data_IF_021080645274
#
_entry.id   IF_021080645274
#
_cell.length_a   1.000
_cell.length_b   1.000
_cell.length_c   1.000
_cell.angle_alpha   90.00
_cell.angle_beta   90.00
_cell.angle_gamma   90.00
#
_symmetry.space_group_name_H-M   'P 1'
#
loop_
_entity.id
_entity.type
_entity.pdbx_description
1 polymer ?
2 non-polymer ?
3 non-polymer ?
4 non-polymer ?
5 water ?
#
# COMPACT_ATOMS: atom_id res chain seq x y z
N UNK A 24 10.58 1.25 -23.36
CA UNK A 24 11.23 1.30 -22.04
C UNK A 24 10.34 0.73 -20.94
N UNK A 25 10.72 0.97 -19.68
CA UNK A 25 9.95 0.57 -18.47
C UNK A 25 9.14 1.75 -17.95
N UNK A 26 7.91 1.47 -17.56
CA UNK A 26 6.99 2.40 -16.85
C UNK A 26 6.86 1.87 -15.42
N UNK A 27 7.20 2.75 -14.47
CA UNK A 27 7.10 2.54 -13.01
C UNK A 27 5.90 3.30 -12.49
N UNK A 28 4.95 2.59 -11.88
CA UNK A 28 3.81 3.19 -11.19
C UNK A 28 4.21 3.47 -9.73
N UNK A 29 4.12 4.72 -9.30
CA UNK A 29 4.27 5.10 -7.87
C UNK A 29 3.03 5.88 -7.45
N UNK A 30 2.96 6.22 -6.18
CA UNK A 30 1.91 7.13 -5.65
C UNK A 30 2.60 8.24 -4.86
N UNK A 31 1.87 9.35 -4.66
CA UNK A 31 2.35 10.59 -4.00
C UNK A 31 2.65 10.30 -2.52
N UNK A 32 3.12 11.30 -1.80
CA UNK A 32 3.42 11.21 -0.36
C UNK A 32 4.60 10.29 -0.07
N UNK A 33 4.43 9.39 0.89
CA UNK A 33 5.52 8.62 1.54
C UNK A 33 6.19 7.71 0.52
N UNK A 34 5.43 7.14 -0.42
CA UNK A 34 5.96 6.09 -1.33
C UNK A 34 6.88 6.75 -2.36
N UNK A 35 6.43 7.88 -2.91
CA UNK A 35 7.23 8.71 -3.86
C UNK A 35 8.51 9.18 -3.14
N UNK A 36 8.33 9.83 -2.00
CA UNK A 36 9.41 10.39 -1.14
C UNK A 36 10.43 9.28 -0.82
N UNK A 37 9.96 8.15 -0.30
CA UNK A 37 10.85 7.12 0.26
C UNK A 37 11.41 6.23 -0.84
N UNK A 38 10.81 6.23 -2.04
CA UNK A 38 11.30 5.43 -3.18
C UNK A 38 12.46 6.15 -3.89
N UNK A 39 12.43 7.47 -3.92
CA UNK A 39 13.38 8.29 -4.73
C UNK A 39 14.83 7.95 -4.38
N UNK A 40 15.21 7.74 -3.09
CA UNK A 40 16.59 7.38 -2.74
C UNK A 40 17.04 6.06 -3.38
N UNK A 41 16.12 5.10 -3.41
CA UNK A 41 16.33 3.77 -4.05
C UNK A 41 16.53 3.98 -5.54
N UNK A 42 15.68 4.80 -6.16
CA UNK A 42 15.75 5.11 -7.61
C UNK A 42 17.08 5.82 -7.90
N UNK A 43 17.44 6.80 -7.07
CA UNK A 43 18.66 7.61 -7.31
C UNK A 43 19.88 6.69 -7.34
N UNK A 44 20.02 5.81 -6.34
CA UNK A 44 21.11 4.81 -6.24
C UNK A 44 21.15 3.95 -7.50
N UNK A 45 19.99 3.63 -8.10
CA UNK A 45 19.89 2.79 -9.32
C UNK A 45 20.05 3.63 -10.60
N UNK A 46 20.36 4.93 -10.51
CA UNK A 46 20.68 5.78 -11.68
C UNK A 46 19.43 6.41 -12.29
N UNK A 47 18.39 6.60 -11.48
CA UNK A 47 17.07 7.12 -11.94
C UNK A 47 16.67 8.28 -11.03
N UNK A 48 16.57 9.49 -11.60
CA UNK A 48 16.00 10.70 -10.94
C UNK A 48 14.91 11.31 -11.82
N UNK A 49 13.81 11.73 -11.20
CA UNK A 49 12.77 12.59 -11.82
C UNK A 49 13.39 13.97 -12.12
N UNK A 50 12.99 14.59 -13.22
CA UNK A 50 13.55 15.89 -13.67
C UNK A 50 12.74 17.05 -13.07
N UNK A 51 11.72 16.76 -12.25
CA UNK A 51 10.86 17.75 -11.54
C UNK A 51 10.11 17.02 -10.42
N UNK A 52 9.41 17.79 -9.59
CA UNK A 52 8.63 17.29 -8.43
C UNK A 52 7.18 17.00 -8.82
N UNK A 53 6.77 15.72 -8.92
CA UNK A 53 5.40 15.38 -9.31
C UNK A 53 4.30 15.91 -8.38
N UNK A 54 4.67 16.23 -7.14
CA UNK A 54 3.74 16.82 -6.13
C UNK A 54 3.26 18.20 -6.59
N UNK A 55 4.05 18.92 -7.40
CA UNK A 55 3.79 20.31 -7.82
C UNK A 55 3.23 20.39 -9.24
N UNK A 56 3.02 19.25 -9.90
CA UNK A 56 2.54 19.21 -11.32
C UNK A 56 1.15 18.55 -11.37
N UNK A 57 0.38 18.95 -12.39
CA UNK A 57 -0.90 18.32 -12.81
C UNK A 57 -0.57 17.13 -13.70
N UNK A 58 0.64 17.10 -14.25
CA UNK A 58 1.15 16.00 -15.11
C UNK A 58 1.04 14.66 -14.35
N UNK A 59 1.07 13.55 -15.08
CA UNK A 59 1.01 12.21 -14.47
C UNK A 59 2.03 11.26 -15.11
N UNK A 60 2.64 11.64 -16.24
CA UNK A 60 3.75 10.86 -16.88
C UNK A 60 5.02 11.72 -16.79
N UNK A 61 6.06 11.17 -16.15
CA UNK A 61 7.32 11.90 -15.85
C UNK A 61 8.48 11.11 -16.45
N UNK A 62 9.28 11.75 -17.32
CA UNK A 62 10.55 11.16 -17.74
C UNK A 62 11.47 11.12 -16.50
N UNK A 63 12.62 10.45 -16.64
CA UNK A 63 13.68 10.44 -15.58
C UNK A 63 15.04 10.79 -16.20
N UNK A 64 16.09 10.85 -15.38
CA UNK A 64 17.50 10.85 -15.84
C UNK A 64 17.75 9.65 -16.76
N UNK A 65 17.05 8.53 -16.56
CA UNK A 65 17.14 7.33 -17.44
C UNK A 65 16.07 7.43 -18.52
N UNK A 66 16.46 7.60 -19.80
CA UNK A 66 15.49 7.68 -20.90
C UNK A 66 14.83 6.34 -21.23
N UNK A 67 15.32 5.22 -20.64
CA UNK A 67 14.70 3.87 -20.68
C UNK A 67 13.63 3.71 -19.60
N UNK A 68 13.46 4.69 -18.69
CA UNK A 68 12.50 4.62 -17.55
C UNK A 68 11.69 5.93 -17.47
N UNK A 69 10.35 5.82 -17.39
CA UNK A 69 9.42 6.92 -17.02
C UNK A 69 8.55 6.50 -15.84
N UNK A 70 7.84 7.44 -15.24
CA UNK A 70 7.11 7.22 -13.96
C UNK A 70 5.66 7.63 -14.14
N UNK A 71 4.74 6.82 -13.63
CA UNK A 71 3.30 7.17 -13.46
C UNK A 71 3.08 7.50 -12.00
N UNK A 72 2.32 8.55 -11.74
CA UNK A 72 1.81 8.90 -10.39
C UNK A 72 0.31 8.58 -10.41
N UNK A 73 -0.07 7.65 -9.55
CA UNK A 73 -1.43 7.06 -9.43
C UNK A 73 -1.88 7.18 -7.97
N UNK A 74 -3.17 7.06 -7.72
CA UNK A 74 -3.65 6.67 -6.37
C UNK A 74 -2.99 5.35 -5.95
N UNK A 75 -2.58 5.23 -4.68
CA UNK A 75 -2.09 3.97 -4.07
C UNK A 75 -2.94 2.76 -4.51
N UNK A 76 -4.28 2.89 -4.50
CA UNK A 76 -5.23 1.80 -4.87
C UNK A 76 -4.99 1.28 -6.29
N UNK A 77 -4.52 2.13 -7.19
CA UNK A 77 -4.54 1.85 -8.64
C UNK A 77 -3.18 1.32 -9.11
N UNK A 78 -2.13 1.35 -8.27
CA UNK A 78 -0.76 0.91 -8.69
C UNK A 78 -0.81 -0.55 -9.15
N UNK A 79 -1.42 -1.49 -8.39
CA UNK A 79 -1.50 -2.90 -8.81
C UNK A 79 -2.31 -3.11 -10.10
N UNK A 80 -3.40 -2.33 -10.22
CA UNK A 80 -4.31 -2.36 -11.40
C UNK A 80 -3.45 -2.05 -12.63
N UNK A 81 -2.72 -0.93 -12.60
CA UNK A 81 -1.82 -0.53 -13.70
C UNK A 81 -0.78 -1.62 -13.96
N UNK A 82 -0.12 -2.16 -12.93
CA UNK A 82 0.98 -3.17 -13.14
C UNK A 82 0.38 -4.48 -13.66
N UNK A 83 -0.76 -4.89 -13.13
CA UNK A 83 -1.47 -6.12 -13.56
C UNK A 83 -1.78 -6.07 -15.06
N UNK A 84 -2.33 -4.94 -15.55
CA UNK A 84 -2.75 -4.79 -16.97
C UNK A 84 -1.54 -4.49 -17.86
N UNK A 85 -0.39 -4.18 -17.25
CA UNK A 85 0.82 -3.75 -17.98
C UNK A 85 0.71 -2.34 -18.56
N UNK A 86 -0.21 -1.49 -18.09
CA UNK A 86 -0.14 -0.02 -18.34
C UNK A 86 1.18 0.50 -17.75
N UNK A 87 1.59 -0.09 -16.61
CA UNK A 87 2.92 -0.01 -15.95
C UNK A 87 3.56 -1.42 -15.94
N UNK A 88 4.85 -1.53 -16.27
CA UNK A 88 5.62 -2.79 -16.12
C UNK A 88 5.88 -3.14 -14.65
N UNK A 89 6.04 -2.14 -13.78
CA UNK A 89 6.33 -2.36 -12.35
C UNK A 89 5.86 -1.16 -11.54
N UNK A 90 5.75 -1.39 -10.25
CA UNK A 90 5.25 -0.36 -9.34
C UNK A 90 5.71 -0.64 -7.95
N UNK A 91 5.53 0.36 -7.10
CA UNK A 91 5.68 0.27 -5.63
C UNK A 91 4.29 0.41 -5.00
N UNK A 92 3.84 -0.65 -4.34
CA UNK A 92 2.49 -0.78 -3.73
C UNK A 92 2.65 -1.16 -2.27
N UNK A 93 1.82 -0.59 -1.40
CA UNK A 93 1.72 -1.02 0.01
C UNK A 93 1.22 -2.43 0.04
N UNK A 94 1.63 -3.20 1.05
CA UNK A 94 1.26 -4.64 1.16
C UNK A 94 -0.23 -4.70 1.48
N UNK A 95 -0.73 -3.71 2.21
CA UNK A 95 -2.17 -3.55 2.56
C UNK A 95 -3.01 -3.51 1.26
N UNK A 96 -2.58 -2.75 0.26
CA UNK A 96 -3.29 -2.57 -1.05
C UNK A 96 -3.20 -3.88 -1.85
N UNK A 97 -2.05 -4.57 -1.83
CA UNK A 97 -1.90 -5.88 -2.54
C UNK A 97 -2.81 -6.93 -1.88
N UNK A 98 -2.87 -6.94 -0.55
CA UNK A 98 -3.63 -7.97 0.22
C UNK A 98 -5.11 -7.79 -0.12
N UNK A 99 -5.55 -6.53 -0.22
CA UNK A 99 -6.96 -6.12 -0.43
C UNK A 99 -7.33 -6.32 -1.91
N UNK A 100 -6.46 -5.85 -2.81
CA UNK A 100 -6.59 -5.96 -4.29
C UNK A 100 -6.56 -7.42 -4.72
N UNK A 101 -5.82 -8.25 -3.99
CA UNK A 101 -5.30 -9.54 -4.48
C UNK A 101 -4.15 -9.30 -5.42
N UNK A 102 -3.10 -10.09 -5.32
CA UNK A 102 -1.86 -9.89 -6.10
C UNK A 102 -1.58 -11.13 -6.95
N UNK A 103 -2.62 -11.81 -7.44
CA UNK A 103 -2.51 -13.15 -8.08
C UNK A 103 -1.99 -13.00 -9.51
N UNK A 104 -2.08 -11.80 -10.09
CA UNK A 104 -1.71 -11.56 -11.51
C UNK A 104 -0.57 -10.55 -11.62
N UNK A 105 0.21 -10.38 -10.54
CA UNK A 105 1.50 -9.63 -10.56
C UNK A 105 2.53 -10.48 -9.81
N UNK A 106 3.82 -10.30 -10.04
CA UNK A 106 4.89 -10.88 -9.17
C UNK A 106 5.35 -9.82 -8.17
N UNK A 107 5.27 -10.15 -6.87
CA UNK A 107 5.93 -9.41 -5.76
C UNK A 107 7.41 -9.81 -5.71
N UNK A 108 8.34 -8.93 -6.10
CA UNK A 108 9.77 -9.33 -6.21
C UNK A 108 10.57 -8.94 -4.97
N UNK A 109 10.25 -7.84 -4.28
CA UNK A 109 11.07 -7.31 -3.16
C UNK A 109 10.16 -6.68 -2.12
N UNK A 110 10.49 -6.85 -0.84
CA UNK A 110 9.97 -6.01 0.27
C UNK A 110 10.94 -4.84 0.44
N UNK A 111 10.53 -3.63 0.01
CA UNK A 111 11.40 -2.41 -0.02
C UNK A 111 11.58 -1.85 1.39
N UNK A 112 10.75 -2.26 2.34
CA UNK A 112 10.84 -1.86 3.76
C UNK A 112 10.63 -0.34 3.89
N UNK A 113 9.91 0.30 2.95
CA UNK A 113 9.53 1.74 3.09
C UNK A 113 8.05 1.82 3.47
N UNK A 114 7.58 3.03 3.82
CA UNK A 114 6.16 3.33 4.11
C UNK A 114 5.64 2.20 5.00
N UNK A 115 6.43 1.90 6.04
CA UNK A 115 6.20 0.79 6.99
C UNK A 115 5.10 1.23 7.94
N UNK A 116 4.13 0.36 8.13
CA UNK A 116 3.05 0.57 9.12
C UNK A 116 2.46 -0.79 9.48
N UNK A 117 1.34 -0.81 10.18
CA UNK A 117 0.62 -2.04 10.53
C UNK A 117 -0.84 -1.94 10.04
N UNK A 118 -1.43 -3.05 9.59
CA UNK A 118 -2.89 -3.23 9.58
C UNK A 118 -3.32 -3.63 10.98
N UNK A 119 -4.29 -2.93 11.55
CA UNK A 119 -4.78 -3.13 12.92
C UNK A 119 -6.30 -3.02 12.92
N UNK A 120 -6.92 -3.63 13.92
CA UNK A 120 -8.32 -3.37 14.39
C UNK A 120 -8.25 -2.27 15.46
N UNK A 121 -9.32 -1.50 15.64
CA UNK A 121 -9.39 -0.45 16.68
C UNK A 121 -10.84 -0.04 16.97
N UNK A 122 -11.04 0.50 18.16
CA UNK A 122 -12.35 0.96 18.66
C UNK A 122 -12.16 2.01 19.74
N UNK A 123 -13.26 2.51 20.26
CA UNK A 123 -13.27 3.50 21.38
C UNK A 123 -12.55 2.80 22.52
N UNK A 124 -11.55 3.46 23.12
CA UNK A 124 -10.76 2.89 24.23
C UNK A 124 -11.71 2.34 25.30
N UNK A 125 -11.54 1.07 25.69
CA UNK A 125 -12.26 0.41 26.81
C UNK A 125 -13.73 0.17 26.45
N UNK A 126 -14.15 0.45 25.21
CA UNK A 126 -15.52 0.14 24.73
C UNK A 126 -15.67 -1.37 24.69
N UNK A 127 -16.64 -1.97 25.42
CA UNK A 127 -16.82 -3.42 25.39
C UNK A 127 -17.32 -3.88 24.01
N UNK A 128 -16.91 -5.06 23.55
CA UNK A 128 -17.40 -5.67 22.28
C UNK A 128 -18.85 -6.10 22.47
N UNK A 129 -19.80 -5.74 21.56
CA UNK A 129 -21.15 -6.28 21.63
C UNK A 129 -21.16 -7.78 21.32
N UNK A 130 -22.08 -8.52 21.94
CA UNK A 130 -22.24 -10.00 21.84
C UNK A 130 -23.10 -10.34 20.62
N UNK A 131 -22.98 -9.61 19.51
CA UNK A 131 -23.64 -9.95 18.22
C UNK A 131 -22.58 -10.00 17.12
N UNK A 132 -22.96 -10.46 15.93
CA UNK A 132 -22.13 -10.36 14.69
C UNK A 132 -21.55 -8.95 14.65
N UNK A 133 -20.27 -8.83 14.27
CA UNK A 133 -19.51 -7.56 14.38
C UNK A 133 -19.63 -6.81 13.05
N UNK A 134 -19.65 -5.48 13.13
CA UNK A 134 -19.70 -4.56 11.97
C UNK A 134 -18.37 -3.83 11.92
N UNK A 135 -17.56 -4.14 10.92
CA UNK A 135 -16.20 -3.58 10.73
C UNK A 135 -16.27 -2.49 9.65
N UNK A 136 -15.97 -1.25 10.04
CA UNK A 136 -15.91 -0.10 9.11
C UNK A 136 -14.46 0.03 8.63
N UNK A 137 -14.21 -0.18 7.35
CA UNK A 137 -12.85 -0.26 6.77
C UNK A 137 -12.93 0.00 5.27
N UNK A 138 -11.83 0.40 4.67
CA UNK A 138 -11.55 0.34 3.22
C UNK A 138 -11.15 -1.08 2.83
N UNK A 139 -10.60 -1.81 3.78
CA UNK A 139 -9.97 -3.15 3.61
C UNK A 139 -10.99 -4.21 3.99
N UNK A 140 -12.01 -4.39 3.15
CA UNK A 140 -13.17 -5.28 3.49
C UNK A 140 -12.68 -6.72 3.39
N UNK A 141 -11.83 -7.02 2.41
CA UNK A 141 -11.35 -8.41 2.16
C UNK A 141 -10.36 -8.80 3.26
N UNK A 142 -9.51 -7.87 3.71
CA UNK A 142 -8.55 -8.11 4.81
C UNK A 142 -9.32 -8.25 6.12
N UNK A 143 -10.30 -7.37 6.36
CA UNK A 143 -11.17 -7.43 7.55
C UNK A 143 -11.81 -8.82 7.63
N UNK A 144 -12.39 -9.32 6.54
CA UNK A 144 -13.14 -10.60 6.51
C UNK A 144 -12.22 -11.77 6.78
N UNK A 145 -11.08 -11.81 6.11
CA UNK A 145 -10.03 -12.85 6.22
C UNK A 145 -9.50 -12.86 7.66
N UNK A 146 -9.15 -11.69 8.21
CA UNK A 146 -8.62 -11.60 9.58
C UNK A 146 -9.68 -12.09 10.57
N UNK A 147 -10.92 -11.60 10.46
CA UNK A 147 -11.97 -11.99 11.44
C UNK A 147 -12.28 -13.48 11.26
N UNK A 148 -12.29 -13.97 10.03
CA UNK A 148 -12.47 -15.42 9.75
C UNK A 148 -11.40 -16.24 10.49
N UNK A 149 -10.12 -15.84 10.47
CA UNK A 149 -9.00 -16.53 11.17
C UNK A 149 -9.18 -16.50 12.71
N UNK A 150 -9.98 -15.55 13.22
CA UNK A 150 -10.30 -15.39 14.66
C UNK A 150 -11.64 -16.06 14.99
N UNK A 151 -12.23 -16.78 14.05
CA UNK A 151 -13.52 -17.48 14.26
C UNK A 151 -14.74 -16.58 14.11
N UNK A 152 -14.63 -15.42 13.47
CA UNK A 152 -15.77 -14.48 13.35
C UNK A 152 -16.12 -14.24 11.87
N UNK A 153 -17.37 -14.54 11.49
CA UNK A 153 -18.03 -14.01 10.28
C UNK A 153 -18.58 -12.61 10.63
N UNK A 154 -17.89 -11.55 10.22
CA UNK A 154 -18.33 -10.15 10.48
C UNK A 154 -19.05 -9.59 9.24
N UNK A 155 -19.88 -8.57 9.43
CA UNK A 155 -20.28 -7.60 8.37
C UNK A 155 -19.28 -6.45 8.30
N UNK A 156 -19.16 -5.89 7.10
CA UNK A 156 -18.13 -4.86 6.76
C UNK A 156 -18.87 -3.72 6.05
N UNK A 157 -18.76 -2.54 6.65
CA UNK A 157 -19.21 -1.21 6.16
C UNK A 157 -18.04 -0.62 5.35
N UNK A 158 -18.15 -0.58 4.04
CA UNK A 158 -17.03 -0.10 3.17
C UNK A 158 -16.98 1.43 3.24
N UNK A 159 -15.79 1.98 3.53
CA UNK A 159 -15.45 3.43 3.50
C UNK A 159 -14.11 3.62 2.78
N UNK A 160 -13.74 4.87 2.53
CA UNK A 160 -12.60 5.25 1.64
C UNK A 160 -11.57 6.09 2.41
N UNK A 161 -11.96 6.67 3.54
CA UNK A 161 -11.06 7.50 4.36
C UNK A 161 -11.69 7.85 5.68
N UNK A 162 -10.88 8.42 6.58
CA UNK A 162 -11.26 8.90 7.92
C UNK A 162 -11.99 7.78 8.68
N UNK A 163 -11.42 6.56 8.62
CA UNK A 163 -11.91 5.39 9.36
C UNK A 163 -12.08 5.76 10.83
N UNK A 164 -11.18 6.57 11.41
CA UNK A 164 -11.19 6.97 12.84
C UNK A 164 -12.46 7.74 13.23
N UNK A 165 -13.19 8.33 12.28
CA UNK A 165 -14.53 8.96 12.58
C UNK A 165 -15.59 7.88 12.90
N UNK A 166 -15.49 6.68 12.31
CA UNK A 166 -16.59 5.69 12.27
C UNK A 166 -17.09 5.38 13.68
N UNK A 167 -16.20 4.90 14.60
CA UNK A 167 -16.62 4.52 15.96
C UNK A 167 -17.17 5.71 16.78
N UNK A 168 -16.70 6.93 16.53
CA UNK A 168 -17.13 8.14 17.28
C UNK A 168 -18.62 8.39 17.07
N UNK A 169 -19.10 8.12 15.85
CA UNK A 169 -20.53 8.33 15.45
C UNK A 169 -21.30 7.01 15.46
N UNK A 170 -20.68 5.90 15.89
CA UNK A 170 -21.32 4.59 16.10
C UNK A 170 -21.64 3.91 14.78
N UNK A 171 -20.94 4.29 13.73
CA UNK A 171 -20.85 3.49 12.47
C UNK A 171 -19.89 2.32 12.68
N UNK A 172 -20.41 1.13 12.95
CA UNK A 172 -19.59 -0.09 13.10
C UNK A 172 -19.06 -0.24 14.52
N UNK A 173 -18.70 -1.46 14.91
CA UNK A 173 -18.17 -1.80 16.26
C UNK A 173 -16.66 -1.57 16.29
N UNK A 174 -15.99 -1.92 15.21
CA UNK A 174 -14.53 -1.72 15.09
C UNK A 174 -14.24 -1.13 13.72
N UNK A 175 -13.00 -0.67 13.53
CA UNK A 175 -12.44 -0.31 12.20
C UNK A 175 -11.23 -1.22 11.98
N UNK A 176 -10.85 -1.37 10.73
CA UNK A 176 -9.53 -1.90 10.34
C UNK A 176 -8.87 -0.81 9.51
N UNK A 177 -7.64 -0.48 9.85
CA UNK A 177 -6.95 0.59 9.12
C UNK A 177 -5.45 0.43 9.32
N UNK A 178 -4.68 1.19 8.56
CA UNK A 178 -3.21 1.23 8.75
C UNK A 178 -2.95 2.10 10.01
N UNK A 179 -2.16 1.58 10.93
CA UNK A 179 -1.61 2.36 12.08
C UNK A 179 -0.09 2.46 11.89
N UNK A 180 0.46 3.64 12.09
CA UNK A 180 1.94 3.84 12.12
C UNK A 180 2.32 4.19 13.56
N UNK A 181 2.24 5.46 13.94
CA UNK A 181 2.60 5.96 15.28
C UNK A 181 1.45 5.68 16.25
N UNK A 182 0.21 5.59 15.75
CA UNK A 182 -0.98 5.45 16.60
C UNK A 182 -1.51 6.80 17.06
N UNK A 183 -0.91 7.87 16.56
CA UNK A 183 -1.26 9.28 16.90
C UNK A 183 -2.73 9.54 16.53
N UNK A 184 -3.14 9.09 15.34
CA UNK A 184 -4.52 9.20 14.82
C UNK A 184 -5.48 8.52 15.81
N UNK A 185 -5.20 7.29 16.21
CA UNK A 185 -6.13 6.56 17.11
C UNK A 185 -6.25 7.34 18.42
N UNK A 186 -5.11 7.66 19.05
CA UNK A 186 -4.99 8.32 20.36
C UNK A 186 -5.74 9.66 20.32
N UNK A 187 -5.52 10.48 19.29
CA UNK A 187 -6.15 11.82 19.13
C UNK A 187 -7.68 11.70 19.13
N UNK A 188 -8.23 10.60 18.59
CA UNK A 188 -9.70 10.35 18.51
C UNK A 188 -10.22 9.43 19.64
N UNK A 189 -9.39 9.11 20.62
CA UNK A 189 -9.80 8.30 21.79
C UNK A 189 -10.03 6.84 21.41
N UNK A 190 -9.38 6.39 20.34
CA UNK A 190 -9.45 4.98 19.89
C UNK A 190 -8.22 4.30 20.44
N UNK A 191 -8.20 2.97 20.47
CA UNK A 191 -6.96 2.21 20.75
C UNK A 191 -6.94 0.99 19.84
N UNK A 192 -5.76 0.61 19.39
CA UNK A 192 -5.55 -0.64 18.62
C UNK A 192 -5.85 -1.83 19.54
N UNK A 193 -6.60 -2.79 19.02
CA UNK A 193 -7.09 -3.98 19.77
C UNK A 193 -6.23 -5.17 19.31
N UNK A 194 -6.20 -5.43 18.00
CA UNK A 194 -5.38 -6.51 17.38
C UNK A 194 -4.43 -5.89 16.37
N UNK A 195 -3.23 -6.47 16.28
CA UNK A 195 -2.31 -6.29 15.14
C UNK A 195 -2.65 -7.37 14.13
N UNK A 196 -2.93 -6.99 12.89
CA UNK A 196 -3.27 -7.98 11.85
C UNK A 196 -1.97 -8.44 11.19
N UNK A 197 -1.13 -7.52 10.76
CA UNK A 197 0.12 -7.87 10.03
C UNK A 197 0.89 -6.58 9.81
N UNK A 198 2.18 -6.73 9.56
CA UNK A 198 3.10 -5.62 9.24
C UNK A 198 2.91 -5.30 7.75
N UNK A 199 2.99 -4.01 7.44
CA UNK A 199 2.78 -3.45 6.09
C UNK A 199 4.04 -2.67 5.74
N UNK A 200 4.64 -3.00 4.61
CA UNK A 200 5.70 -2.19 3.96
C UNK A 200 5.33 -2.12 2.47
N UNK A 201 5.93 -1.20 1.71
CA UNK A 201 5.75 -1.15 0.24
C UNK A 201 6.61 -2.23 -0.45
N UNK A 202 6.05 -2.82 -1.51
CA UNK A 202 6.58 -4.01 -2.21
C UNK A 202 6.84 -3.65 -3.66
N UNK A 203 7.88 -4.19 -4.28
CA UNK A 203 8.04 -3.98 -5.75
C UNK A 203 7.31 -5.10 -6.49
N UNK A 204 6.33 -4.72 -7.30
CA UNK A 204 5.52 -5.68 -8.11
C UNK A 204 5.90 -5.48 -9.57
N UNK A 205 5.89 -6.59 -10.31
CA UNK A 205 6.15 -6.59 -11.77
C UNK A 205 4.92 -7.22 -12.47
N UNK A 206 4.60 -6.69 -13.63
CA UNK A 206 3.71 -7.31 -14.63
C UNK A 206 4.34 -8.67 -15.02
N UNK A 207 3.53 -9.72 -15.01
CA UNK A 207 3.95 -11.12 -15.24
C UNK A 207 4.62 -11.29 -16.62
N UNK A 208 4.24 -10.44 -17.61
CA UNK A 208 4.76 -10.45 -19.00
C UNK A 208 6.04 -9.59 -19.05
N UNK A 209 5.97 -8.36 -18.55
CA UNK A 209 7.14 -7.43 -18.46
C UNK A 209 8.36 -8.14 -17.87
N UNK A 210 8.15 -8.96 -16.82
CA UNK A 210 9.22 -9.76 -16.17
C UNK A 210 9.89 -10.68 -17.20
N UNK A 211 9.10 -11.30 -18.07
CA UNK A 211 9.57 -12.24 -19.11
C UNK A 211 10.22 -11.45 -20.26
N UNK A 212 9.64 -10.32 -20.68
CA UNK A 212 9.98 -9.63 -21.96
C UNK A 212 11.06 -8.55 -21.77
N UNK A 213 11.13 -7.85 -20.63
CA UNK A 213 12.06 -6.70 -20.43
C UNK A 213 12.93 -6.87 -19.18
N UNK A 214 13.27 -8.12 -18.82
CA UNK A 214 14.08 -8.47 -17.63
C UNK A 214 15.45 -7.78 -17.65
N UNK A 215 16.05 -7.66 -18.85
CA UNK A 215 17.38 -7.03 -19.08
C UNK A 215 17.35 -5.57 -18.58
N UNK A 216 16.22 -4.88 -18.76
CA UNK A 216 15.99 -3.51 -18.23
C UNK A 216 15.70 -3.54 -16.74
N UNK A 217 14.80 -4.42 -16.28
CA UNK A 217 14.48 -4.60 -14.83
C UNK A 217 15.69 -5.03 -13.99
N UNK A 218 16.51 -5.95 -14.46
CA UNK A 218 17.47 -6.68 -13.56
C UNK A 218 18.40 -5.71 -12.82
N UNK A 219 19.15 -4.82 -13.50
CA UNK A 219 20.12 -3.97 -12.81
C UNK A 219 19.42 -3.01 -11.80
N UNK A 220 18.15 -2.68 -12.03
CA UNK A 220 17.31 -1.84 -11.11
C UNK A 220 16.93 -2.70 -9.89
N UNK A 221 16.48 -3.94 -10.12
CA UNK A 221 16.19 -4.94 -9.05
C UNK A 221 17.42 -5.16 -8.14
N UNK A 222 18.58 -5.45 -8.73
CA UNK A 222 19.85 -5.71 -7.99
C UNK A 222 20.22 -4.47 -7.15
N UNK A 223 20.11 -3.26 -7.70
CA UNK A 223 20.41 -1.98 -7.00
C UNK A 223 19.49 -1.81 -5.79
N UNK A 224 18.19 -2.03 -5.97
CA UNK A 224 17.18 -1.88 -4.90
C UNK A 224 17.45 -2.87 -3.77
N UNK A 225 17.63 -4.13 -4.16
CA UNK A 225 17.96 -5.26 -3.25
C UNK A 225 19.17 -4.88 -2.38
N UNK A 226 20.28 -4.45 -3.00
CA UNK A 226 21.47 -3.92 -2.30
C UNK A 226 21.07 -2.73 -1.43
N UNK A 227 20.32 -1.77 -1.98
CA UNK A 227 20.00 -0.53 -1.20
C UNK A 227 19.29 -0.90 0.10
N UNK A 228 18.28 -1.77 0.00
CA UNK A 228 17.38 -2.14 1.15
C UNK A 228 18.19 -2.86 2.24
N UNK A 229 19.23 -3.62 1.88
CA UNK A 229 20.14 -4.28 2.86
C UNK A 229 20.69 -3.22 3.82
N UNK A 230 20.80 -1.97 3.39
CA UNK A 230 21.28 -0.84 4.22
C UNK A 230 20.09 -0.01 4.70
X LIG B 1 -2.27 7.57 7.28
X LIG B 1 -3.40 6.54 7.39
X LIG B 1 -3.69 6.50 8.88
X LIG B 1 -2.56 7.26 9.52
X LIG B 1 -1.93 6.44 10.61
X LIG B 1 -2.89 8.83 7.09
X LIG B 1 -4.54 6.93 6.61
X LIG B 1 -4.91 7.15 9.22
X LIG B 1 -1.58 7.58 8.53
X LIG B 1 -0.76 7.13 11.02
X LIG B 1 -0.48 7.37 12.56
X LIG B 1 -0.88 6.03 13.13
X LIG B 1 0.95 7.75 12.52
X LIG B 1 -1.44 8.44 13.07
X LIG B 1 -2.42 9.81 5.91
X LIG B 1 -1.41 10.79 6.45
X LIG B 1 -2.07 8.99 4.67
X LIG B 1 -3.85 10.53 5.74
X LIG B 1 -4.98 9.83 4.83
X LIG B 1 -6.21 9.62 5.68
X LIG B 1 -4.38 8.52 4.34
X LIG B 1 -5.10 10.87 3.73
X LIG C 1 -5.70 8.41 -1.36
X LIG C 1 -6.85 7.43 -1.24
X LIG C 1 -5.14 8.53 -2.75
X LIG C 1 -6.01 9.75 -0.72
X LIG C 1 -4.52 6.59 0.57
X LIG C 1 -4.99 7.20 1.86
X LIG C 1 -5.32 5.49 -0.07
X LIG C 1 -4.49 7.75 -0.53
X LIG C 1 -1.59 7.02 0.92
X LIG C 1 -1.81 7.97 2.06
X LIG C 1 -1.15 7.56 -0.40
X LIG C 1 -2.96 6.19 0.68
X LIG C 1 -0.56 5.88 1.38
X LIG C 1 -0.16 4.78 0.51
X LIG C 1 0.37 3.64 1.35
X LIG C 1 1.24 4.18 2.40
X LIG C 1 -0.67 2.83 2.14
X LIG C 1 -1.37 1.93 1.31
X LIG C 1 0.23 2.18 3.22
X LIG C 1 0.92 1.05 2.71
X LIG C 1 1.20 3.34 3.55
X LIG C 1 0.84 4.21 4.70
X LIG C 1 -0.39 4.80 4.96
X LIG C 1 -0.37 5.55 6.04
X LIG C 1 0.93 5.45 6.51
X LIG C 1 1.59 6.03 7.62
X LIG C 1 0.99 6.86 8.47
X LIG C 1 2.91 5.75 7.80
X LIG C 1 3.50 4.93 6.91
X LIG C 1 2.99 4.32 5.85
X LIG C 1 1.69 4.64 5.69
X LIG D 1 -3.57 8.51 2.70
#
# INVERSE_FOLDING_TARGET
GMTEVTNSLPTSGLLNEANDEFLGLTLALSKGRILEETMPLLRAAGVELLEDPEASAKLIFPTSNPNVRVLILRASDVPTYVEHGAADFGVAGKDVLLEHGANHVYELLDLKIAQCKLMTAGVKDAPLPNRRLRIATKYVNVARAYFASQGQQVDVIKLYGSMELAPLVGLGDLIVDVVDTGNTLRANGLEARDHICDVSSRLIVNQVSYKRKFALLEPILDSFKNSINSTS
PRP C1 C2 C3 C4 C5 O1 O2 O3 O4 O5 P O1P O2P O3P PA O1A O2A O3A PB O1B O2B O3B
ATP PG O1G O2G O3G PB O1B O2B O3B PA O1A O2A O3A O5' C5' C4' O4' C3' O3' C2' O2' C1' N9 C8 N7 C5 C6 N6 N1 C2 N3 C4
MG MG
#
